data_IF_876412551331
#
_entry.id   IF_876412551331
#
_cell.length_a   1.000
_cell.length_b   1.000
_cell.length_c   1.000
_cell.angle_alpha   90.00
_cell.angle_beta   90.00
_cell.angle_gamma   90.00
#
_symmetry.space_group_name_H-M   'P 1'
#
loop_
_entity.id
_entity.type
_entity.pdbx_description
1 polymer ?
#
# COMPACT_ATOMS: atom_id res chain seq x y z
N UNK A 1 9.11 -10.77 4.40
CA UNK A 1 10.40 -10.29 5.09
C UNK A 1 10.41 -8.33 5.08
N UNK A 2 10.24 -7.86 3.99
CA UNK A 2 9.88 -6.30 4.31
C UNK A 2 9.50 -5.81 5.01
N UNK A 3 8.08 -6.34 5.80
CA UNK A 3 7.59 -5.90 7.12
C UNK A 3 8.52 -6.26 8.13
N UNK A 4 9.58 -7.76 7.99
CA UNK A 4 10.15 -7.44 9.25
C UNK A 4 11.35 -6.43 9.15
N UNK A 5 11.66 -6.02 8.44
CA UNK A 5 12.74 -5.18 8.02
C UNK A 5 12.49 -3.58 8.17
N UNK A 6 11.08 -3.13 7.98
CA UNK A 6 9.99 -1.98 7.94
C UNK A 6 10.16 -1.78 9.71
N UNK A 7 10.16 -3.05 10.74
CA UNK A 7 9.23 -2.91 12.06
C UNK A 7 10.45 -2.51 12.87
N UNK A 8 11.74 -2.63 12.48
CA UNK A 8 13.11 -2.80 13.35
C UNK A 8 14.14 -1.24 12.77
N UNK A 9 13.83 -1.15 11.60
CA UNK A 9 14.76 -0.40 10.59
C UNK A 9 14.13 1.25 10.13
N UNK A 10 12.88 1.48 10.17
CA UNK A 10 12.30 2.49 9.97
C UNK A 10 12.13 3.49 10.84
N UNK A 11 11.79 4.88 10.36
CA UNK A 11 11.00 5.78 11.59
C UNK A 11 11.90 7.07 11.31
N UNK A 12 11.34 8.26 11.92
CA UNK A 12 11.40 9.68 11.25
C UNK A 12 13.16 9.72 11.02
N UNK A 13 13.73 10.27 10.12
CA UNK A 13 14.98 9.89 9.52
C UNK A 13 16.08 11.06 10.32
N UNK A 14 14.93 12.07 10.69
CA UNK A 14 16.15 13.14 11.71
C UNK A 14 16.14 13.09 12.55
N UNK A 15 15.44 11.41 13.45
CA UNK A 15 15.79 11.24 14.71
C UNK A 15 16.30 10.02 15.04
N UNK A 16 16.07 9.13 13.88
CA UNK A 16 16.84 8.13 13.63
C UNK A 16 17.76 7.65 12.18
N UNK A 17 18.57 7.00 12.20
CA UNK A 17 20.09 6.62 10.94
C UNK A 17 18.74 5.51 10.47
N UNK A 18 18.26 6.11 9.21
CA UNK A 18 17.70 4.96 7.81
C UNK A 18 18.40 4.78 6.91
N UNK A 19 19.23 3.74 6.82
CA UNK A 19 20.01 3.35 6.05
C UNK A 19 19.07 2.96 4.34
N UNK A 20 18.55 4.08 3.84
CA UNK A 20 17.86 3.77 2.79
C UNK A 20 18.68 3.07 1.85
N UNK A 21 19.60 3.80 1.63
CA UNK A 21 20.49 3.15 0.23
C UNK A 21 20.74 1.57 0.51
N UNK A 22 21.24 1.50 1.43
CA UNK A 22 21.07 -0.99 2.00
C UNK A 22 19.84 -1.08 1.67
N UNK A 23 18.93 -1.22 2.40
CA UNK A 23 17.38 -1.29 2.16
C UNK A 23 17.06 -1.07 0.71
N UNK A 24 17.17 -0.46 -0.35
CA UNK A 24 16.66 -0.31 -1.10
C UNK A 24 18.40 -0.83 -2.55
N UNK A 25 18.77 -1.03 -2.13
CA UNK A 25 19.85 -1.68 -2.73
C UNK A 25 19.41 -3.44 -3.34
N UNK A 26 20.02 -3.74 -4.47
CA UNK A 26 19.74 -4.85 -4.79
C UNK A 26 20.74 -5.84 -4.41
N UNK A 27 21.72 -6.30 -3.45
CA UNK A 27 22.21 -6.62 -2.58
C UNK A 27 21.83 -6.96 -1.38
N UNK A 28 21.22 -5.90 -0.80
CA UNK A 28 19.95 -6.01 0.28
C UNK A 28 18.83 -7.11 -0.34
N UNK A 29 17.91 -6.88 -1.50
CA UNK A 29 17.42 -7.88 -2.03
C UNK A 29 17.49 -9.26 -2.18
N UNK A 30 18.38 -9.34 -2.95
CA UNK A 30 19.39 -10.67 -3.22
C UNK A 30 19.27 -11.51 -1.88
N UNK A 31 19.47 -10.87 -0.37
CA UNK A 31 20.04 -11.43 0.61
C UNK A 31 18.92 -11.00 1.19
N UNK A 32 18.16 -10.75 1.08
CA UNK A 32 16.51 -10.84 1.82
C UNK A 32 15.65 -11.96 1.20
N UNK A 33 16.10 -12.01 0.09
CA UNK A 33 15.30 -13.15 -1.29
C UNK A 33 16.05 -14.53 -1.21
N UNK A 34 17.54 -14.99 -0.54
CA UNK A 34 17.71 -16.18 -0.48
C UNK A 34 17.08 -16.88 0.57
N UNK A 35 16.65 -16.28 1.72
CA UNK A 35 16.28 -16.70 2.99
C UNK A 35 14.30 -17.27 2.23
N UNK A 36 13.90 -16.86 1.63
CA UNK A 36 12.81 -17.25 0.78
C UNK A 36 12.90 -18.36 0.06
N UNK A 37 11.79 -19.38 -0.06
CA UNK A 37 11.54 -20.88 -0.75
C UNK A 37 10.25 -20.87 -1.65
N UNK A 38 10.71 -21.23 -2.69
CA UNK A 38 9.39 -21.41 -3.51
C UNK A 38 8.40 -22.69 -3.35
N UNK A 39 9.27 -23.32 -2.66
CA UNK A 39 8.78 -24.64 -2.29
C UNK A 39 7.22 -24.48 -1.06
N UNK A 40 8.03 -23.63 0.14
CA UNK A 40 7.49 -23.24 1.35
C UNK A 40 7.48 -22.13 1.62
N UNK A 41 6.35 -21.96 2.46
CA UNK A 41 5.99 -20.80 3.39
C UNK A 41 7.30 -20.35 4.32
N UNK A 42 8.06 -19.53 4.71
CA UNK A 42 8.99 -19.33 5.35
C UNK A 42 8.40 -19.00 6.91
N UNK A 43 9.02 -19.04 7.96
CA UNK A 43 8.70 -18.87 9.42
C UNK A 43 9.62 -17.53 9.37
N UNK A 44 8.83 -16.03 9.57
CA UNK A 44 9.41 -15.06 9.90
C UNK A 44 9.15 -14.66 11.18
N UNK A 45 9.53 -14.86 12.82
CA UNK A 45 9.11 -14.60 14.05
C UNK A 45 8.66 -13.00 13.71
N UNK A 46 7.18 -13.33 14.59
CA UNK A 46 6.60 -12.02 15.16
C UNK A 46 6.64 -11.90 16.42
N UNK A 47 6.72 -10.48 16.55
CA UNK A 47 6.26 -10.02 18.20
C UNK A 47 5.59 -11.09 18.72
N UNK A 48 5.85 -11.65 19.99
CA UNK A 48 4.51 -12.45 20.82
C UNK A 48 3.48 -11.64 21.43
N UNK A 49 2.07 -12.17 20.67
CA UNK A 49 1.04 -11.94 21.95
C UNK A 49 0.41 -10.20 21.79
N UNK A 50 -0.73 -10.28 20.48
CA UNK A 50 -2.00 -9.53 20.79
C UNK A 50 -2.04 -9.70 19.58
N UNK A 51 -3.70 -9.59 19.67
CA UNK A 51 -4.62 -10.01 18.62
C UNK A 51 -5.03 -8.39 18.25
N UNK A 52 -4.94 -8.47 17.06
CA UNK A 52 -5.33 -7.39 16.12
C UNK A 52 -6.46 -6.63 15.97
N UNK A 53 -6.53 -5.65 16.46
CA UNK A 53 -8.17 -5.38 15.72
C UNK A 53 -8.16 -4.74 14.97
N UNK A 54 -8.61 -5.02 13.77
CA UNK A 54 -9.00 -3.86 11.70
C UNK A 54 -9.54 -2.47 12.57
N UNK A 55 -9.23 -1.45 12.53
CA UNK A 55 -9.81 -0.31 11.80
C UNK A 55 -9.60 0.36 10.69
N UNK A 56 -10.40 -0.11 10.01
CA UNK A 56 -10.71 0.88 8.49
C UNK A 56 -10.28 2.39 8.84
N UNK A 57 -8.73 2.44 7.58
CA UNK A 57 -8.09 3.48 7.88
C UNK A 57 -9.06 4.36 6.38
N UNK A 58 -8.80 5.97 7.03
CA UNK A 58 -9.44 6.83 5.76
C UNK A 58 -8.23 7.41 5.21
N UNK A 59 -7.78 6.70 3.87
CA UNK A 59 -6.68 7.07 2.76
C UNK A 59 -7.31 7.34 1.83
N UNK A 60 -6.97 8.07 1.15
CA UNK A 60 -7.00 8.28 -0.13
C UNK A 60 -5.92 8.67 -1.30
N UNK A 61 -5.87 7.94 -2.41
CA UNK A 61 -4.91 8.56 -3.70
C UNK A 61 -5.74 8.73 -4.61
N UNK A 62 -4.50 9.81 -5.55
CA UNK A 62 -4.93 10.33 -6.66
C UNK A 62 -3.72 10.38 -7.28
N UNK A 63 -3.67 10.18 -8.53
CA UNK A 63 -2.84 9.81 -9.83
C UNK A 63 -3.33 11.23 -10.86
N UNK A 64 -2.05 11.88 -11.29
CA UNK A 64 -2.55 12.59 -12.84
C UNK A 64 -1.33 12.97 -13.33
N UNK A 65 -1.71 12.92 -14.78
CA UNK A 65 -0.79 13.33 -15.51
C UNK A 65 -1.06 13.85 -17.01
N UNK A 66 -0.52 14.56 -17.16
CA UNK A 66 -0.87 15.70 -18.12
C UNK A 66 0.24 15.72 -19.64
N UNK A 67 -0.48 16.24 -20.79
CA UNK A 67 -0.10 16.90 -21.89
C UNK A 67 1.34 17.22 -22.12
N UNK A 68 2.01 17.45 -20.87
CA UNK A 68 3.51 18.09 -20.91
C UNK A 68 4.64 17.31 -20.34
N UNK A 69 3.85 15.96 -19.72
CA UNK A 69 4.55 15.25 -19.22
C UNK A 69 4.90 15.29 -17.79
N UNK A 70 4.08 16.24 -16.88
CA UNK A 70 4.27 16.66 -15.59
C UNK A 70 2.68 15.16 -15.19
N UNK A 71 3.25 14.70 -13.74
CA UNK A 71 2.75 14.17 -13.20
C UNK A 71 2.99 13.61 -11.63
N UNK A 72 1.83 13.69 -11.03
CA UNK A 72 1.67 13.22 -9.80
C UNK A 72 1.10 12.13 -9.52
N UNK A 73 1.77 11.46 -8.22
CA UNK A 73 1.72 10.68 -7.49
C UNK A 73 0.85 11.00 -5.59
N UNK A 74 -0.01 11.01 -5.21
CA UNK A 74 -0.19 11.69 -3.92
C UNK A 74 -1.78 10.74 -3.18
N UNK A 75 -0.90 10.31 -2.35
CA UNK A 75 -1.51 9.69 -0.84
C UNK A 75 -1.88 10.86 0.28
N UNK A 76 -3.46 10.47 0.91
CA UNK A 76 -3.02 11.37 1.99
C UNK A 76 -3.99 10.83 2.81
N UNK A 77 -4.25 11.04 3.51
CA UNK A 77 -4.98 10.35 5.25
C UNK A 77 -5.05 11.37 6.26
N UNK A 78 -6.21 11.07 6.78
CA UNK A 78 -6.61 11.72 8.23
C UNK A 78 -6.26 10.29 9.26
N UNK A 79 -5.96 9.32 8.99
CA UNK A 79 -5.67 7.92 9.19
C UNK A 79 -6.67 6.88 9.78
N UNK A 80 -7.71 7.52 10.72
CA UNK A 80 -8.88 6.90 10.81
C UNK A 80 -10.39 7.36 10.63
N UNK A 81 -11.34 6.68 10.38
CA UNK A 81 -12.65 8.08 9.56
C UNK A 81 -13.08 8.67 10.48
N UNK A 82 -13.44 10.09 10.38
CA UNK A 82 -12.97 11.65 10.94
C UNK A 82 -11.90 11.67 11.48
N UNK A 83 -10.51 11.31 11.43
CA UNK A 83 -9.43 11.30 12.23
C UNK A 83 -9.59 11.42 13.28
N UNK A 84 -9.24 12.08 14.33
CA UNK A 84 -9.86 12.79 15.98
C UNK A 84 -10.93 12.84 15.78
N UNK A 85 -11.91 13.75 15.09
CA UNK A 85 -13.01 13.87 15.25
C UNK A 85 -13.56 15.59 15.78
N UNK A 86 -11.99 16.01 15.48
CA UNK A 86 -12.03 17.60 15.91
C UNK A 86 -11.93 18.27 14.04
N UNK A 87 -13.02 18.91 13.87
CA UNK A 87 -13.28 19.96 12.64
C UNK A 87 -12.15 21.29 12.85
N UNK A 88 -11.45 21.70 12.64
CA UNK A 88 -11.07 23.31 12.97
C UNK A 88 -12.01 24.14 12.82
N UNK A 89 -11.93 24.78 13.50
CA UNK A 89 -13.33 25.99 13.30
C UNK A 89 -12.31 26.75 12.59
N UNK A 90 -13.47 27.78 11.30
CA UNK A 90 -12.98 28.47 10.03
C UNK A 90 -12.55 27.66 9.49
N UNK A 91 -11.69 26.49 9.20
CA UNK A 91 -10.83 26.31 8.29
C UNK A 91 -11.65 24.87 7.74
N UNK A 92 -12.54 24.29 7.59
CA UNK A 92 -13.06 23.26 7.42
C UNK A 92 -12.42 22.09 6.94
N UNK A 93 -11.56 21.72 7.81
CA UNK A 93 -11.22 20.53 7.87
C UNK A 93 -10.80 19.49 9.07
N UNK A 94 -10.93 18.60 9.14
CA UNK A 94 -10.88 17.63 10.18
C UNK A 94 -9.28 17.43 10.92
N UNK A 95 -8.62 17.43 11.83
CA UNK A 95 -7.57 17.19 12.29
C UNK A 95 -7.47 15.57 12.06
N UNK A 96 -5.85 14.71 12.03
CA UNK A 96 -5.65 13.44 11.57
C UNK A 96 -5.74 13.03 13.15
N UNK A 97 -5.51 11.73 13.39
CA UNK A 97 -5.10 11.05 14.46
C UNK A 97 -3.74 10.18 14.45
N UNK A 98 -2.89 10.77 13.31
CA UNK A 98 -2.19 9.58 12.83
C UNK A 98 -0.84 9.54 14.43
N UNK A 99 -1.43 9.78 15.24
CA UNK A 99 -0.64 9.69 16.72
C UNK A 99 0.14 8.57 16.87
N UNK A 100 -1.62 7.57 16.74
CA UNK A 100 -1.58 6.11 16.60
C UNK A 100 -0.59 5.06 15.91
N UNK A 101 0.01 6.03 15.14
CA UNK A 101 1.37 5.03 14.37
C UNK A 101 2.17 5.29 14.43
N UNK A 102 2.76 6.42 15.62
CA UNK A 102 3.91 5.66 16.28
C UNK A 102 4.12 4.47 17.03
N UNK A 103 5.08 3.92 17.38
CA UNK A 103 5.18 2.59 18.36
C UNK A 103 4.85 3.08 19.83
N UNK A 104 3.91 3.15 20.50
CA UNK A 104 3.74 3.05 22.23
C UNK A 104 4.38 2.34 23.19
N UNK A 105 4.65 0.88 22.57
CA UNK A 105 5.38 0.15 22.99
C UNK A 105 6.46 -0.37 22.14
N UNK A 106 7.55 0.01 22.19
CA UNK A 106 8.42 -1.22 21.17
C UNK A 106 7.81 -2.49 21.27
N UNK A 107 7.91 -3.55 20.10
CA UNK A 107 7.47 -4.78 19.94
C UNK A 107 5.97 -5.13 20.21
N UNK A 108 5.26 -4.04 20.29
CA UNK A 108 3.97 -4.16 20.35
C UNK A 108 3.32 -4.42 19.68
N UNK A 109 2.05 -4.69 19.11
CA UNK A 109 1.34 -4.36 17.71
C UNK A 109 0.30 -3.56 17.36
N UNK A 110 0.55 -3.12 16.94
CA UNK A 110 -0.52 -1.78 16.63
C UNK A 110 -1.57 -2.08 15.79
N UNK A 111 -2.85 -1.38 15.89
CA UNK A 111 -4.33 -1.49 15.53
C UNK A 111 -4.41 -2.13 14.61
N UNK A 112 -3.02 -2.28 13.08
CA UNK A 112 -3.12 -2.71 12.43
C UNK A 112 -2.32 -4.07 12.01
N UNK A 113 -2.30 -4.24 13.01
CA UNK A 113 -1.06 -5.70 13.35
C UNK A 113 0.26 -5.41 12.60
N UNK A 114 0.82 -4.16 12.87
CA UNK A 114 2.10 -4.10 12.41
C UNK A 114 2.83 -4.29 13.83
N UNK A 115 4.04 -4.04 14.11
CA UNK A 115 5.03 -4.42 15.10
C UNK A 115 6.39 -3.16 14.76
N UNK A 116 6.35 -2.17 15.14
CA UNK A 116 7.18 -1.43 14.95
C UNK A 116 8.54 -1.35 16.77
N UNK A 117 9.75 -1.33 16.26
CA UNK A 117 10.81 -1.42 16.74
C UNK A 117 11.26 0.12 17.69
N UNK A 118 11.97 0.32 18.52
CA UNK A 118 12.04 1.71 19.06
C UNK A 118 12.44 3.03 18.10
N UNK A 119 13.20 2.40 16.82
CA UNK A 119 12.98 3.91 15.65
C UNK A 119 12.06 4.60 15.74
N UNK A 120 10.81 3.85 15.50
CA UNK A 120 9.46 4.81 15.74
C UNK A 120 8.58 4.58 17.13
N UNK A 121 9.37 4.88 17.83
CA UNK A 121 9.02 5.17 19.41
C UNK A 121 8.14 6.94 19.18
N UNK A 122 7.46 7.12 20.08
CA UNK A 122 7.05 8.57 19.92
C UNK A 122 7.92 9.27 20.95
N UNK A 123 7.84 10.60 20.44
CA UNK A 123 8.75 12.22 21.09
C UNK A 123 8.47 13.11 20.56
N UNK A 124 8.08 14.13 21.14
CA UNK A 124 8.00 15.32 20.52
C UNK A 124 8.95 16.02 19.42
N UNK A 125 8.34 16.52 18.71
CA UNK A 125 8.53 16.94 17.03
C UNK A 125 8.87 16.03 16.30
N UNK A 126 8.36 14.85 16.54
CA UNK A 126 8.75 13.63 15.20
C UNK A 126 7.75 13.16 15.04
N UNK A 127 7.80 12.72 13.71
CA UNK A 127 6.89 12.37 12.47
C UNK A 127 6.49 10.79 12.69
N UNK A 128 5.62 10.31 12.70
CA UNK A 128 5.17 8.81 12.82
C UNK A 128 5.26 8.25 11.54
N UNK A 129 5.68 6.89 11.67
CA UNK A 129 5.84 6.35 10.25
C UNK A 129 4.95 5.94 9.72
N UNK A 130 4.61 6.12 8.47
CA UNK A 130 3.38 5.94 7.38
C UNK A 130 3.59 4.87 6.42
N UNK A 131 2.65 4.09 6.15
CA UNK A 131 2.42 3.31 4.90
C UNK A 131 2.03 3.64 3.31
N UNK A 132 1.54 5.07 3.39
CA UNK A 132 1.46 5.30 2.27
C UNK A 132 2.31 5.35 1.65
N UNK A 133 2.75 4.58 0.18
CA UNK A 133 3.72 4.55 -0.53
C UNK A 133 2.71 5.19 -2.21
N UNK A 134 2.94 6.48 -1.96
CA UNK A 134 2.92 7.16 -3.77
C UNK A 134 4.27 6.95 -4.41
N UNK A 135 3.91 6.05 -5.76
CA UNK A 135 4.87 5.62 -6.42
C UNK A 135 4.75 5.91 -8.20
N UNK A 136 5.88 5.86 -8.72
CA UNK A 136 6.10 6.89 -9.94
C UNK A 136 7.19 5.84 -11.00
N UNK A 137 6.61 5.16 -12.51
CA UNK A 137 7.63 4.61 -12.50
C UNK A 137 7.69 5.34 -14.27
N UNK A 138 9.27 5.57 -14.09
CA UNK A 138 10.05 6.01 -15.43
C UNK A 138 10.20 5.22 -16.90
N UNK A 139 9.77 5.38 -17.79
CA UNK A 139 10.39 4.49 -19.14
C UNK A 139 11.09 5.69 -19.61
N UNK A 140 12.33 5.23 -20.32
CA UNK A 140 12.99 6.37 -21.13
C UNK A 140 12.88 7.73 -20.94
N UNK A 141 13.01 7.70 -19.66
CA UNK A 141 13.20 9.36 -19.13
C UNK A 141 11.77 10.09 -18.94
N UNK A 142 10.78 9.21 -19.26
CA UNK A 142 9.21 9.79 -18.85
C UNK A 142 8.42 9.27 -17.65
N UNK A 143 7.47 9.91 -17.24
CA UNK A 143 6.98 8.68 -16.44
C UNK A 143 5.84 7.94 -17.39
N UNK A 144 5.56 6.94 -16.71
CA UNK A 144 5.27 5.83 -17.70
C UNK A 144 3.54 4.79 -16.73
N UNK A 145 4.06 5.28 -15.38
CA UNK A 145 2.96 4.97 -14.46
C UNK A 145 3.07 5.98 -13.11
N UNK A 146 1.91 6.44 -12.53
CA UNK A 146 1.55 7.02 -11.91
C UNK A 146 0.48 6.08 -10.86
N UNK A 147 0.95 5.66 -9.76
CA UNK A 147 -0.04 4.76 -9.15
C UNK A 147 0.28 4.92 -7.39
N UNK A 148 -0.95 4.56 -6.49
CA UNK A 148 -1.13 4.05 -5.18
C UNK A 148 -2.25 3.82 -4.68
N UNK A 149 -2.25 3.70 -3.73
CA UNK A 149 -3.43 2.94 -3.03
C UNK A 149 -3.46 3.63 -1.38
N UNK A 150 -5.35 3.20 -1.62
CA UNK A 150 -5.66 3.61 0.22
C UNK A 150 -5.86 2.30 1.25
N UNK A 151 -5.56 1.79 1.85
CA UNK A 151 -6.29 0.40 2.65
C UNK A 151 -5.15 0.40 3.80
N UNK A 152 -4.59 0.99 4.37
CA UNK A 152 -3.46 0.58 5.33
C UNK A 152 -2.14 0.67 5.23
N UNK A 153 -1.82 -0.53 5.97
CA UNK A 153 -0.47 -1.43 5.51
C UNK A 153 -0.61 -2.44 4.37
N UNK A 154 -1.56 -2.29 3.50
CA UNK A 154 -2.16 -2.86 2.35
C UNK A 154 -1.70 -2.31 1.08
N UNK A 155 -1.71 -0.86 1.64
CA UNK A 155 -0.89 0.01 0.46
C UNK A 155 0.35 -0.52 -0.47
N UNK A 156 1.16 -1.06 1.02
CA UNK A 156 2.72 -0.82 -0.05
C UNK A 156 2.24 -2.30 -0.51
N UNK A 157 1.61 -3.28 0.07
CA UNK A 157 1.74 -4.61 -1.01
C UNK A 157 0.65 -4.42 -2.29
N UNK A 158 0.03 -3.52 -2.45
CA UNK A 158 -0.79 -3.77 -3.26
C UNK A 158 -0.33 -2.72 -4.58
N UNK A 159 0.56 -1.49 -3.91
CA UNK A 159 1.11 -0.32 -4.72
C UNK A 159 2.34 -1.69 -5.51
N UNK A 160 2.64 -2.32 -4.93
CA UNK A 160 3.91 -3.23 -4.93
C UNK A 160 3.15 -4.22 -6.87
N UNK A 161 2.31 -4.51 -5.95
CA UNK A 161 1.64 -5.90 -6.59
C UNK A 161 1.19 -4.90 -8.01
N UNK A 162 0.66 -3.86 -8.18
CA UNK A 162 0.36 -2.77 -8.85
C UNK A 162 1.38 -2.83 -9.89
N UNK A 163 2.60 -2.10 -9.98
CA UNK A 163 3.57 -1.90 -10.59
C UNK A 163 4.27 -3.67 -11.06
N UNK A 164 4.17 -4.61 -10.55
CA UNK A 164 4.52 -5.81 -11.09
C UNK A 164 3.88 -6.05 -12.24
N UNK A 165 2.79 -5.95 -11.67
CA UNK A 165 1.47 -6.24 -12.67
C UNK A 165 1.43 -5.26 -14.30
N UNK A 166 1.77 -3.80 -14.18
CA UNK A 166 2.27 -3.08 -15.35
C UNK A 166 3.51 -3.31 -15.75
N UNK A 167 4.77 -3.88 -15.05
CA UNK A 167 5.60 -3.62 -15.62
C UNK A 167 6.31 -4.74 -16.42
N UNK A 168 6.19 -5.70 -15.27
CA UNK A 168 5.98 -7.75 -15.60
C UNK A 168 5.29 -8.01 -16.97
N UNK A 169 4.10 -8.02 -16.14
CA UNK A 169 3.09 -8.48 -17.35
C UNK A 169 2.08 -7.72 -17.95
N UNK A 170 2.46 -6.33 -18.06
CA UNK A 170 2.20 -5.28 -19.66
C UNK A 170 0.73 -4.78 -19.13
N UNK A 171 0.15 -4.97 -18.19
CA UNK A 171 -1.48 -5.13 -17.29
C UNK A 171 -1.41 -2.77 -17.80
N UNK A 172 -2.52 -2.68 -18.40
CA UNK A 172 -3.10 -1.66 -17.82
C UNK A 172 -4.34 -1.07 -16.92
N UNK A 173 -4.26 0.39 -16.58
CA UNK A 173 -4.97 0.49 -15.54
C UNK A 173 -6.15 -0.03 -14.99
N UNK A 174 -7.35 -0.41 -16.06
CA UNK A 174 -8.11 -1.25 -16.11
C UNK A 174 -7.90 -2.63 -15.31
N UNK A 175 -7.05 -3.01 -15.73
CA UNK A 175 -6.89 -4.26 -15.27
C UNK A 175 -6.44 -4.26 -13.88
N UNK A 176 -5.04 -3.46 -13.60
CA UNK A 176 -4.54 -3.36 -12.47
C UNK A 176 -5.97 -3.22 -11.78
N UNK A 177 -6.91 -2.36 -11.25
CA UNK A 177 -8.15 -2.26 -10.47
C UNK A 177 -8.47 -3.18 -10.54
N UNK A 178 -8.59 -4.36 -11.37
CA UNK A 178 -9.20 -5.81 -11.34
C UNK A 178 -8.77 -6.52 -10.45
N UNK A 179 -7.69 -6.83 -10.35
CA UNK A 179 -7.27 -7.99 -10.41
C UNK A 179 -7.29 -8.16 -8.30
N UNK A 180 -7.70 -9.14 -8.22
CA UNK A 180 -7.41 -9.48 -6.86
C UNK A 180 -6.07 -9.70 -6.70
N UNK A 181 -5.93 -8.96 -5.27
CA UNK A 181 -4.79 -8.90 -4.52
C UNK A 181 -4.68 -9.59 -3.04
N UNK A 182 -3.58 -9.64 -2.94
CA UNK A 182 -3.05 -10.86 -2.12
C UNK A 182 -1.99 -9.59 -0.86
N UNK A 183 -2.42 -10.08 0.38
CA UNK A 183 -1.50 -9.60 1.36
C UNK A 183 -1.04 -10.56 2.52
N UNK A 184 0.00 -10.44 3.39
CA UNK A 184 0.90 -10.83 4.66
C UNK A 184 1.41 -10.07 5.28
N UNK A 185 0.81 -9.65 6.00
CA UNK A 185 1.39 -8.61 7.09
C UNK A 185 2.44 -9.38 8.31
N UNK A 186 1.48 -10.33 8.80
CA UNK A 186 2.07 -11.19 9.52
C UNK A 186 1.76 -12.75 9.55
N UNK A 187 2.43 -13.59 9.94
CA UNK A 187 1.79 -14.93 9.65
C UNK A 187 0.90 -15.46 10.64
N UNK A 188 0.51 -14.91 11.77
CA UNK A 188 -0.73 -14.88 12.49
C UNK A 188 -2.06 -14.65 11.81
N UNK A 189 -1.58 -13.69 10.93
CA UNK A 189 -2.66 -12.77 9.89
C UNK A 189 -3.23 -13.63 9.13
N UNK A 190 -1.89 -14.41 8.60
CA UNK A 190 -1.77 -15.51 7.92
C UNK A 190 -2.05 -14.81 6.02
N UNK A 191 -2.36 -15.60 4.78
CA UNK A 191 -1.94 -14.90 3.96
C UNK A 191 -3.34 -14.53 3.25
N UNK A 192 -3.56 -12.71 3.41
CA UNK A 192 -5.46 -12.64 2.69
C UNK A 192 -5.21 -12.73 1.41
N UNK A 193 -6.50 -13.32 0.93
CA UNK A 193 -6.21 -13.32 -0.40
C UNK A 193 -8.07 -12.81 -0.70
N UNK A 194 -8.07 -11.67 -1.82
CA UNK A 194 -9.50 -11.17 -2.13
C UNK A 194 -9.72 -12.46 -3.19
N UNK A 195 -11.68 -11.55 -3.14
CA UNK A 195 -12.28 -12.57 -4.38
C UNK A 195 -11.53 -12.58 -5.43
N UNK A 196 -11.51 -13.54 -6.06
CA UNK A 196 -11.28 -14.11 -7.47
C UNK A 196 -9.83 -14.88 -8.06
N UNK A 197 -9.51 -15.06 -6.82
CA UNK A 197 -7.95 -15.84 -6.90
C UNK A 197 -8.70 -17.18 -6.75
N UNK A 198 -8.28 -18.23 -7.74
CA UNK A 198 -8.90 -19.37 -8.15
C UNK A 198 -8.71 -20.92 -6.69
N UNK A 199 -9.09 -21.79 -6.38
CA UNK A 199 -9.34 -23.04 -5.57
C UNK A 199 -7.79 -23.21 -5.09
N UNK A 200 -7.56 -23.75 -7.01
CA UNK A 200 -6.76 -24.31 -7.25
C UNK A 200 -4.83 -23.56 -6.52
N UNK A 201 -5.28 -21.98 -6.73
CA UNK A 201 -3.94 -21.61 -6.53
C UNK A 201 -4.27 -21.91 -4.74
N UNK A 202 -5.29 -21.71 -4.70
CA UNK A 202 -5.72 -21.37 -2.23
C UNK A 202 -5.00 -23.10 -2.53
N UNK A 203 -5.15 -24.06 -2.97
CA UNK A 203 -4.75 -25.46 -2.40
C UNK A 203 -3.47 -25.42 -2.63
N UNK A 204 -2.68 -24.79 -3.86
CA UNK A 204 -1.22 -24.99 -3.95
C UNK A 204 -1.05 -23.65 -3.10
N UNK A 205 -1.08 -22.93 -2.21
CA UNK A 205 -0.11 -21.77 -1.19
C UNK A 205 -0.54 -22.75 -0.25
N UNK A 206 -1.47 -23.60 0.48
CA UNK A 206 -1.54 -24.39 1.52
C UNK A 206 -0.92 -25.25 1.53
N UNK A 207 -0.48 -26.32 0.32
CA UNK A 207 0.70 -27.62 0.12
C UNK A 207 2.24 -27.09 0.64
N UNK A 208 2.25 -25.43 0.17
CA UNK A 208 3.16 -24.80 0.35
C UNK A 208 3.62 -24.17 1.84
N UNK A 209 2.51 -24.66 2.78
CA UNK A 209 2.02 -24.09 3.98
C UNK A 209 2.16 -22.49 4.64
N UNK A 210 1.50 -22.47 3.43
CA UNK A 210 0.74 -20.78 3.69
C UNK A 210 -0.88 -20.89 4.51
N UNK A 211 -1.09 -19.70 5.39
CA UNK A 211 -2.57 -19.79 5.94
C UNK A 211 -3.52 -19.17 4.98
N UNK A 212 -3.91 -19.34 3.71
CA UNK A 212 -4.85 -18.92 2.76
C UNK A 212 -6.19 -18.18 3.97
N UNK A 213 -6.26 -16.87 3.92
CA UNK A 213 -7.21 -16.25 4.57
C UNK A 213 -8.60 -15.61 3.14
N UNK A 214 -9.70 -15.77 3.29
CA UNK A 214 -10.10 -14.99 2.45
C UNK A 214 -10.83 -13.72 2.89
N UNK A 215 -10.57 -12.84 2.42
CA UNK A 215 -10.75 -11.35 2.36
C UNK A 215 -12.64 -11.25 1.89
N UNK A 216 -14.20 -11.10 2.30
CA UNK A 216 -15.12 -11.08 2.23
C UNK A 216 -14.83 -9.75 1.17
N UNK A 217 -16.44 -9.52 -0.17
CA UNK A 217 -16.23 -8.62 -0.42
C UNK A 217 -16.93 -7.24 -0.16
N UNK A 218 -17.43 -7.78 0.72
CA UNK A 218 -18.37 -6.33 1.60
C UNK A 218 -17.40 -5.67 2.56
N UNK A 219 -16.11 -6.47 3.37
CA UNK A 219 -15.08 -5.91 4.14
C UNK A 219 -13.95 -6.14 3.26
N UNK A 220 -14.12 -5.35 1.73
CA UNK A 220 -12.71 -4.70 1.16
C UNK A 220 -12.69 -3.79 1.66
N UNK A 221 -12.04 -3.42 2.12
CA UNK A 221 -11.15 -2.43 2.76
C UNK A 221 -9.32 -3.55 2.41
N UNK A 222 -9.55 -4.28 1.10
CA UNK A 222 -8.56 -4.71 0.52
C UNK A 222 -7.58 -3.56 0.11
N UNK A 223 -6.90 -3.33 -1.04
CA UNK A 223 -6.17 -2.65 -1.83
C UNK A 223 -7.04 -1.81 -3.03
N UNK A 224 -7.16 -0.09 -2.62
CA UNK A 224 -8.07 0.59 -3.42
C UNK A 224 -6.54 0.96 -4.05
N UNK A 225 -6.34 0.67 -5.10
CA UNK A 225 -5.59 1.03 -6.43
C UNK A 225 -6.61 1.70 -7.38
N UNK A 226 -5.80 3.22 -7.30
CA UNK A 226 -5.70 4.53 -8.43
C UNK A 226 -4.50 4.76 -9.35
N UNK A 227 -4.52 4.28 -10.50
CA UNK A 227 -3.25 4.54 -11.51
C UNK A 227 -3.97 5.08 -12.50
N UNK A 228 -2.81 6.19 -13.03
CA UNK A 228 -2.87 6.81 -14.70
C UNK A 228 -1.12 6.02 -15.16
N UNK A 229 -1.32 5.52 -16.60
CA UNK A 229 -0.20 5.42 -17.56
C UNK A 229 -0.42 6.41 -18.61
N UNK A 230 1.18 6.25 -19.29
CA UNK A 230 1.11 6.79 -20.78
C UNK A 230 1.59 5.67 -21.54
N UNK A 231 1.36 4.71 -22.48
CA UNK A 231 1.50 4.40 -23.25
C UNK A 231 1.31 3.59 -24.99
N UNK A 232 1.97 4.31 -25.55
CA UNK A 232 1.76 3.84 -26.74
C UNK A 232 1.21 5.00 -27.65
N UNK A 233 1.35 6.30 -26.95
CA UNK A 233 0.69 7.75 -27.43
C UNK A 233 -0.34 8.16 -26.49
N UNK A 234 -0.96 7.34 -25.62
CA UNK A 234 -2.38 7.52 -25.16
C UNK A 234 -2.18 7.12 -23.58
N UNK A 235 -3.28 7.94 -23.30
CA UNK A 235 -2.98 7.86 -21.51
C UNK A 235 -4.12 7.07 -20.78
N UNK A 236 -3.99 5.95 -20.25
CA UNK A 236 -4.95 4.93 -19.42
C UNK A 236 -5.05 5.38 -18.10
N UNK A 237 -6.20 6.17 -17.05
CA UNK A 237 -6.54 5.77 -15.60
C UNK A 237 -7.79 5.20 -15.32
N UNK A 238 -7.56 4.61 -14.23
CA UNK A 238 -8.40 3.98 -13.40
C UNK A 238 -8.43 4.13 -12.04
N UNK A 239 -9.80 4.01 -11.47
CA UNK A 239 -9.78 4.51 -10.41
C UNK A 239 -10.50 2.83 -9.74
N UNK A 240 -9.90 2.15 -8.64
CA UNK A 240 -10.65 1.59 -8.03
C UNK A 240 -12.11 1.09 -7.39
N UNK A 241 -12.64 -0.02 -7.95
CA UNK A 241 -14.54 -0.22 -8.08
C UNK A 241 -14.68 -1.09 -6.69
N UNK A 242 -13.64 -0.98 -6.16
CA UNK A 242 -13.83 -1.59 -4.60
C UNK A 242 -14.50 -0.46 -3.59
N UNK A 243 -14.28 0.85 -4.00
CA UNK A 243 -15.21 1.71 -3.37
C UNK A 243 -15.36 3.06 -5.04
N UNK A 244 -15.92 4.00 -4.50
CA UNK A 244 -16.26 4.79 -5.33
C UNK A 244 -14.88 5.72 -6.18
N UNK A 245 -14.28 4.96 -6.62
CA UNK A 245 -13.13 4.94 -7.68
C UNK A 245 -13.23 5.35 -8.65
N UNK A 246 -12.88 5.87 -9.35
CA UNK A 246 -13.03 6.33 -11.00
C UNK A 246 -11.66 6.77 -11.59
N UNK A 247 -11.43 6.61 -13.37
CA UNK A 247 -10.77 7.12 -13.94
C UNK A 247 -11.33 7.77 -14.79
N UNK A 248 -10.28 8.65 -15.39
CA UNK A 248 -11.48 9.87 -15.73
C UNK A 248 -9.73 10.78 -16.75
N UNK A 249 -10.68 11.38 -18.15
CA UNK A 249 -9.70 12.30 -19.08
C UNK A 249 -10.13 13.75 -19.09
N UNK A 250 -9.70 14.61 -18.90
CA UNK A 250 -9.92 16.25 -19.36
C UNK A 250 -9.69 16.14 -20.90
N UNK A 251 -10.25 16.43 -21.12
CA UNK A 251 -10.40 16.75 -23.38
C UNK A 251 -10.46 18.02 -23.61
N UNK A 252 -9.27 18.24 -24.90
CA UNK A 252 -8.43 19.58 -25.10
C UNK A 252 -9.93 20.62 -25.35
N UNK A 253 -11.19 20.11 -25.37
CA UNK A 253 -12.44 21.08 -25.54
C UNK A 253 -12.86 21.18 -24.20
N UNK A 254 -12.40 20.87 -23.53
CA UNK A 254 -13.18 21.12 -21.86
C UNK A 254 -14.18 20.02 -21.16
N UNK A 255 -14.50 19.02 -22.02
CA UNK A 255 -15.13 18.09 -21.68
C UNK A 255 -14.49 17.01 -20.99
N UNK A 256 -14.69 16.68 -19.76
CA UNK A 256 -14.43 14.81 -18.89
C UNK A 256 -15.10 14.35 -19.36
N UNK A 257 -14.65 13.20 -19.72
CA UNK A 257 -14.21 11.57 -19.61
C UNK A 257 -14.69 11.12 -17.86
N UNK A 258 -15.01 10.37 -17.99
CA UNK A 258 -15.21 9.47 -16.84
C UNK A 258 -15.63 8.22 -17.13
N UNK A 259 -14.65 7.33 -16.45
CA UNK A 259 -15.00 5.75 -16.84
C UNK A 259 -14.89 5.76 -14.98
N UNK A 260 -16.47 4.46 -15.01
CA UNK A 260 -16.30 3.61 -13.81
C UNK A 260 -17.58 4.44 -12.66
N UNK A 261 -18.03 5.38 -13.11
CA UNK A 261 -19.63 5.62 -12.74
C UNK A 261 -20.73 4.93 -13.22
#
# INVERSE_FOLDING_TARGET
LGFADRSVALGDPDFVQVDVERLTSKAHAAERYALSSPETAGEYAPAEGIEAKEYPGNTSHFAVMDRFGNAVSQTQTVRDWFGCGIVVDGCGFVLNNAMSDFSAKPGALTSQGLTYGSANSIQGGKTPLSSMAPSMVFKDGRPYLAIGAAGGPRIITGTLQGIVNAVDFGMLPEQLVRQPYLNCLTREQGLELEFGISEDTIRLLEQKGHRPVRVPVDQAMSTMLNSVMYVDGEYHAAGTQRVDGCGGALLSDGHMVLDGI
#
